data_IF_332127184771
#
_entry.id   IF_332127184771
#
_cell.length_a   1.000
_cell.length_b   1.000
_cell.length_c   1.000
_cell.angle_alpha   90.00
_cell.angle_beta   90.00
_cell.angle_gamma   90.00
#
_symmetry.space_group_name_H-M   'P 1'
#
loop_
_entity.id
_entity.type
_entity.pdbx_description
1 polymer ?
#
# COMPACT_ATOMS: atom_id res chain seq x y z
N UNK A 1 11.64 1.59 -3.02
CA UNK A 1 11.33 1.25 -4.32
C UNK A 1 10.23 2.75 -5.47
N UNK A 2 10.44 3.30 -5.06
CA UNK A 2 9.96 4.96 -5.67
C UNK A 2 9.74 4.39 -7.23
N UNK A 3 8.51 5.52 -7.69
CA UNK A 3 7.58 5.07 -9.28
C UNK A 3 7.32 3.74 -9.47
N UNK A 4 7.55 2.46 -8.44
CA UNK A 4 6.93 0.86 -8.81
C UNK A 4 5.55 0.69 -8.53
N UNK A 5 4.93 0.12 -8.84
CA UNK A 5 3.54 -0.68 -8.35
C UNK A 5 3.65 -1.71 -7.48
N UNK A 6 2.89 -1.96 -6.44
CA UNK A 6 2.77 -3.07 -5.78
C UNK A 6 1.50 -3.69 -6.18
N UNK A 7 1.56 -4.59 -6.04
CA UNK A 7 -0.14 -5.29 -5.79
C UNK A 7 -1.00 -5.57 -4.69
N UNK A 8 -2.09 -5.78 -4.10
CA UNK A 8 -2.18 -6.18 -2.51
C UNK A 8 -1.52 -7.18 -2.30
N UNK A 9 -1.54 -8.18 -3.26
CA UNK A 9 -1.12 -9.39 -2.75
C UNK A 9 0.60 -9.08 -2.51
N UNK A 10 1.55 -8.35 -3.28
CA UNK A 10 2.55 -8.29 -3.23
C UNK A 10 2.88 -7.20 -1.70
N UNK A 11 1.79 -6.76 -1.36
CA UNK A 11 2.18 -5.98 -0.29
C UNK A 11 1.68 -6.79 0.95
N UNK A 12 0.70 -7.36 0.54
CA UNK A 12 0.39 -8.54 1.97
C UNK A 12 1.79 -9.44 2.29
N UNK A 13 2.04 -10.43 1.23
CA UNK A 13 3.18 -11.26 1.04
C UNK A 13 4.69 -10.35 1.94
N UNK A 14 5.03 -9.19 1.45
CA UNK A 14 6.12 -8.43 2.02
C UNK A 14 6.39 -7.96 3.31
N UNK A 15 4.76 -7.86 3.83
CA UNK A 15 4.87 -6.90 5.03
C UNK A 15 4.13 -7.79 6.23
N UNK A 16 3.56 -8.66 5.78
CA UNK A 16 2.94 -9.91 7.16
C UNK A 16 3.41 -11.18 7.01
N UNK A 17 4.31 -12.08 5.38
CA UNK A 17 4.50 -12.98 5.23
C UNK A 17 3.41 -14.00 4.93
N UNK A 18 3.51 -15.13 4.57
CA UNK A 18 3.20 -16.30 4.18
C UNK A 18 2.26 -16.71 5.34
N UNK A 19 1.83 -16.90 6.28
CA UNK A 19 1.79 -17.35 7.75
C UNK A 19 0.51 -16.16 8.05
N UNK A 20 0.65 -14.89 7.21
CA UNK A 20 -0.51 -14.08 7.63
C UNK A 20 -1.73 -14.37 6.96
N UNK A 21 -2.84 -14.96 7.95
CA UNK A 21 -4.46 -14.86 7.31
C UNK A 21 -5.42 -14.05 7.17
N UNK A 22 -4.88 -12.58 6.13
CA UNK A 22 -5.39 -11.91 6.42
C UNK A 22 -5.81 -11.57 4.71
N UNK A 23 -6.39 -10.93 4.14
CA UNK A 23 -7.28 -10.29 2.58
C UNK A 23 -6.52 -9.14 2.30
N UNK A 24 -6.25 -9.18 1.15
CA UNK A 24 -5.94 -8.28 0.30
C UNK A 24 -6.64 -7.04 1.13
N UNK A 25 -7.89 -6.81 1.32
CA UNK A 25 -8.37 -5.34 2.07
C UNK A 25 -8.12 -5.19 2.82
N UNK A 26 -7.47 -5.89 3.70
CA UNK A 26 -6.76 -5.36 4.70
C UNK A 26 -5.27 -4.56 4.56
N UNK A 27 -4.88 -4.72 3.21
CA UNK A 27 -3.92 -3.86 2.31
C UNK A 27 -4.45 -2.16 2.51
N UNK A 28 -6.00 -2.37 2.09
CA UNK A 28 -6.23 -1.17 1.70
C UNK A 28 -6.78 -0.51 2.92
N UNK A 29 -7.16 -0.81 4.27
CA UNK A 29 -7.17 -0.22 5.66
C UNK A 29 -5.91 0.60 6.47
N UNK A 30 -4.95 -0.48 5.85
CA UNK A 30 -3.39 0.27 6.49
C UNK A 30 -2.91 1.20 5.72
N UNK A 31 -3.34 1.20 4.54
CA UNK A 31 -2.68 2.41 3.61
C UNK A 31 -3.55 3.84 3.80
N UNK A 32 -4.71 3.75 4.37
CA UNK A 32 -5.40 4.25 4.50
C UNK A 32 -4.82 4.76 5.91
N UNK A 33 -4.88 4.47 6.98
CA UNK A 33 -4.15 4.44 8.16
C UNK A 33 -2.91 5.49 8.11
N UNK A 34 -2.34 4.91 6.65
CA UNK A 34 -0.65 5.63 6.88
C UNK A 34 -0.81 6.54 5.98
N UNK A 35 -1.53 6.86 5.24
CA UNK A 35 -1.53 8.18 4.72
C UNK A 35 -2.24 9.35 5.55
N UNK A 36 -3.09 9.06 6.12
CA UNK A 36 -3.61 9.50 7.45
C UNK A 36 -2.56 10.41 8.31
N UNK A 37 -1.54 9.10 8.61
CA UNK A 37 -0.16 9.34 9.50
C UNK A 37 0.81 10.25 9.43
N UNK A 38 0.46 10.02 7.84
CA UNK A 38 1.52 10.94 6.95
C UNK A 38 1.51 12.73 6.42
N UNK A 39 0.60 12.83 7.14
CA UNK A 39 -0.02 14.41 7.26
C UNK A 39 0.55 15.62 6.24
N UNK A 40 0.71 15.98 5.48
CA UNK A 40 0.78 16.63 4.57
C UNK A 40 1.48 15.84 2.99
N UNK A 41 1.68 14.66 3.54
CA UNK A 41 2.60 13.97 2.40
C UNK A 41 1.98 12.79 1.86
N UNK A 42 0.39 12.97 2.31
CA UNK A 42 -0.27 11.93 1.90
C UNK A 42 -0.40 11.25 0.13
N UNK A 43 -0.20 11.88 -0.33
CA UNK A 43 0.11 12.36 -2.15
C UNK A 43 1.05 11.51 -3.12
N UNK A 44 2.01 10.54 -1.42
CA UNK A 44 3.66 9.87 -2.07
C UNK A 44 2.85 8.35 -2.10
N UNK A 45 1.33 8.63 -1.46
CA UNK A 45 1.20 6.90 -1.74
C UNK A 45 -0.02 7.28 -2.90
N UNK A 46 0.00 6.58 -4.26
CA UNK A 46 -0.96 7.07 -4.78
C UNK A 46 -1.76 5.41 -5.42
N UNK A 47 -3.10 5.64 -5.59
CA UNK A 47 -3.96 4.25 -5.99
C UNK A 47 -3.47 4.14 -7.57
N UNK A 48 -3.12 2.84 -7.61
CA UNK A 48 -3.27 2.06 -9.01
C UNK A 48 -4.35 1.58 -9.14
N UNK A 49 -5.42 2.24 -9.99
CA UNK A 49 -6.75 1.34 -9.85
C UNK A 49 -6.63 -0.09 -10.22
N UNK A 50 -7.33 -0.87 -9.60
CA UNK A 50 -7.38 -2.20 -9.77
C UNK A 50 -5.90 -3.04 -9.53
N UNK A 51 -5.26 -2.27 -9.79
CA UNK A 51 -3.58 -2.67 -9.62
C UNK A 51 -3.52 -2.96 -8.24
N UNK A 52 -2.93 -2.08 -7.55
CA UNK A 52 -2.42 -1.52 -6.11
C UNK A 52 -2.07 -0.02 -5.46
N UNK A 53 -0.97 0.16 -5.36
CA UNK A 53 -0.07 1.01 -4.70
C UNK A 53 1.57 1.25 -5.37
N UNK A 54 0.96 2.76 -5.08
CA UNK A 54 2.71 2.95 -5.70
C UNK A 54 3.21 3.79 -4.53
N UNK A 55 4.56 3.99 -4.41
CA UNK A 55 5.64 5.31 -4.03
C UNK A 55 5.82 6.57 -4.55
N UNK A 56 5.13 7.41 -4.67
CA UNK A 56 5.38 8.32 -6.09
C UNK A 56 6.62 9.81 -5.04
N UNK A 57 7.71 10.37 -6.17
CA UNK A 57 8.26 11.40 -5.58
C UNK A 57 7.27 12.55 -5.46
N UNK A 58 7.13 13.68 -4.42
CA UNK A 58 5.91 14.59 -4.36
C UNK A 58 5.99 15.40 -6.03
#
# INVERSE_FOLDING_TARGET
>A
HRERVFSRAQLLDKVWGDHAVIEERTVDVHVLRLRKALKGAEGLIRTVRSVGYMLSEK
#
